data_IF_089220391344
#
_entry.id   IF_089220391344
#
_cell.length_a   1.000
_cell.length_b   1.000
_cell.length_c   1.000
_cell.angle_alpha   90.00
_cell.angle_beta   90.00
_cell.angle_gamma   90.00
#
_symmetry.space_group_name_H-M   'P 1'
#
loop_
_entity.id
_entity.type
_entity.pdbx_description
1 polymer ?
#
# COMPACT_ATOMS: atom_id res chain seq x y z
N UNK A 1 8.44 -9.62 15.44
CA UNK A 1 8.05 -9.93 14.23
C UNK A 1 8.62 -11.34 12.74
N UNK A 2 9.67 -12.19 13.88
CA UNK A 2 9.98 -13.32 12.83
C UNK A 2 8.88 -14.67 13.68
N UNK A 3 7.60 -14.23 14.60
CA UNK A 3 6.99 -14.95 15.48
C UNK A 3 6.11 -16.26 14.21
N UNK A 4 6.10 -17.38 14.40
CA UNK A 4 5.74 -18.86 13.77
C UNK A 4 6.28 -18.70 11.71
N UNK A 5 7.78 -18.05 12.01
CA UNK A 5 8.37 -18.75 10.75
C UNK A 5 9.43 -19.58 11.26
N UNK A 6 10.29 -20.47 10.57
CA UNK A 6 11.00 -21.75 10.73
C UNK A 6 12.24 -20.47 10.82
N UNK A 7 12.97 -21.14 11.81
CA UNK A 7 14.31 -20.94 11.88
C UNK A 7 15.16 -20.19 10.87
N UNK A 8 14.97 -21.16 9.72
CA UNK A 8 15.90 -20.36 8.37
C UNK A 8 14.82 -20.24 7.06
N UNK A 9 15.29 -19.03 6.70
CA UNK A 9 14.43 -17.98 5.81
C UNK A 9 15.67 -17.77 4.20
N UNK A 10 14.78 -17.54 3.34
CA UNK A 10 15.29 -17.58 1.99
C UNK A 10 14.79 -16.02 1.61
N UNK A 11 15.55 -15.08 1.81
CA UNK A 11 15.68 -14.01 1.83
C UNK A 11 16.57 -13.05 0.70
N UNK A 12 16.57 -12.14 0.16
CA UNK A 12 17.11 -11.13 -0.50
C UNK A 12 17.46 -10.28 0.29
N UNK A 13 19.62 -10.31 0.62
CA UNK A 13 20.31 -9.75 0.86
C UNK A 13 21.22 -9.06 0.32
N UNK A 14 20.97 -7.97 -0.31
CA UNK A 14 21.74 -7.74 -1.34
C UNK A 14 23.17 -5.98 -0.68
N UNK A 15 23.11 -6.03 0.41
CA UNK A 15 23.61 -4.77 1.59
C UNK A 15 24.94 -5.46 1.23
N UNK A 16 25.87 -4.08 0.80
CA UNK A 16 27.62 -4.57 0.62
C UNK A 16 28.30 -3.90 1.74
N UNK A 17 27.44 -3.27 2.87
CA UNK A 17 27.98 -2.76 4.38
C UNK A 17 27.31 -3.89 5.43
N UNK A 18 28.17 -4.51 6.22
CA UNK A 18 27.47 -5.54 7.00
C UNK A 18 27.32 -4.98 8.97
N UNK A 19 26.89 -5.13 9.54
CA UNK A 19 26.30 -5.16 10.90
C UNK A 19 27.12 -6.16 11.49
N UNK A 20 28.42 -6.07 12.31
CA UNK A 20 28.31 -7.04 13.51
C UNK A 20 28.18 -7.04 14.83
N UNK A 21 28.47 -8.04 15.27
CA UNK A 21 27.89 -8.41 16.48
C UNK A 21 28.46 -7.03 17.45
N UNK A 22 29.77 -6.40 17.32
CA UNK A 22 30.30 -5.34 17.97
C UNK A 22 29.47 -4.06 18.20
N UNK A 23 29.34 -4.02 16.78
CA UNK A 23 28.65 -2.35 16.18
C UNK A 23 26.79 -2.72 16.62
N UNK A 24 26.35 -3.48 17.12
CA UNK A 24 25.14 -3.45 17.60
C UNK A 24 24.95 -2.28 18.78
N UNK A 25 24.21 -1.71 18.84
CA UNK A 25 24.08 -0.89 19.58
C UNK A 25 23.27 -1.34 21.31
N UNK A 26 23.27 -0.90 21.86
CA UNK A 26 22.81 -1.24 23.72
C UNK A 26 21.19 -0.92 23.61
N UNK A 27 20.79 -2.11 24.40
CA UNK A 27 19.69 -2.31 23.99
C UNK A 27 18.61 -3.04 22.78
N UNK A 28 19.39 -3.21 21.74
CA UNK A 28 19.43 -4.31 20.62
C UNK A 28 19.82 -5.99 21.01
N UNK A 29 19.12 -6.86 20.42
CA UNK A 29 19.44 -7.97 20.51
C UNK A 29 19.28 -8.52 18.95
N UNK A 30 20.66 -9.18 18.49
CA UNK A 30 20.40 -10.00 17.10
C UNK A 30 19.50 -11.39 17.35
N UNK A 31 18.93 -10.75 16.04
CA UNK A 31 17.75 -11.62 16.13
C UNK A 31 17.32 -12.54 14.44
N UNK A 32 18.56 -11.93 13.72
CA UNK A 32 18.84 -13.17 12.51
C UNK A 32 20.28 -12.77 12.13
N UNK A 33 20.89 -14.29 11.11
CA UNK A 33 22.35 -14.09 11.17
C UNK A 33 22.28 -15.01 9.66
N UNK A 34 22.90 -14.50 8.68
CA UNK A 34 23.50 -14.82 7.31
C UNK A 34 25.07 -15.30 7.38
N UNK A 35 25.62 -16.54 7.83
CA UNK A 35 27.01 -17.19 8.13
C UNK A 35 27.21 -15.82 9.34
N UNK A 36 28.61 -14.93 8.82
CA UNK A 36 28.81 -14.07 10.02
C UNK A 36 28.67 -13.04 10.01
N UNK A 37 27.28 -12.23 8.97
CA UNK A 37 26.91 -11.14 9.27
C UNK A 37 25.62 -11.10 9.99
N UNK A 38 25.11 -9.83 10.88
CA UNK A 38 23.84 -9.45 11.81
C UNK A 38 23.13 -9.16 10.21
N UNK A 39 21.83 -10.15 10.07
CA UNK A 39 21.20 -10.16 9.40
C UNK A 39 19.68 -9.38 9.75
N UNK A 40 19.79 -9.73 11.20
CA UNK A 40 18.42 -8.41 12.31
C UNK A 40 18.69 -7.98 13.51
N UNK A 41 18.29 -7.39 13.76
CA UNK A 41 18.25 -6.40 15.41
C UNK A 41 17.02 -6.32 15.46
N UNK A 42 16.60 -6.48 16.87
CA UNK A 42 15.15 -6.25 17.93
C UNK A 42 15.52 -5.07 18.92
N UNK A 43 15.18 -4.33 19.20
CA UNK A 43 14.59 -3.99 20.78
C UNK A 43 13.20 -3.90 21.30
N UNK A 44 12.94 -5.44 21.79
CA UNK A 44 11.12 -5.45 22.14
C UNK A 44 10.77 -4.46 22.68
N UNK A 45 11.63 -3.77 24.19
CA UNK A 45 11.16 -2.58 24.91
C UNK A 45 10.81 -1.47 24.04
N UNK A 46 11.42 -1.28 22.80
CA UNK A 46 11.39 0.00 21.83
C UNK A 46 10.11 -0.46 20.88
N UNK A 47 9.75 -1.29 20.26
CA UNK A 47 9.24 -2.43 19.49
C UNK A 47 9.87 -1.47 18.34
N UNK A 48 11.12 -1.74 18.29
CA UNK A 48 11.72 -1.40 16.85
C UNK A 48 12.96 -2.65 16.70
N UNK A 49 12.64 -2.75 15.55
CA UNK A 49 13.16 -4.10 14.67
C UNK A 49 13.83 -3.22 13.08
N UNK A 50 15.01 -3.80 12.95
CA UNK A 50 15.77 -3.76 11.78
C UNK A 50 16.21 -5.00 10.86
N UNK A 51 16.42 -4.91 9.90
CA UNK A 51 16.76 -6.32 8.92
C UNK A 51 17.73 -5.50 8.08
N UNK A 52 18.71 -6.65 7.58
CA UNK A 52 19.38 -6.06 6.62
C UNK A 52 19.51 -6.42 4.91
N UNK A 53 17.84 -7.48 5.06
CA UNK A 53 17.56 -8.01 3.34
C UNK A 53 15.99 -7.18 3.13
N UNK A 54 15.71 -7.78 2.29
CA UNK A 54 14.20 -6.53 1.61
C UNK A 54 13.21 -7.53 1.92
N UNK A 55 12.44 -7.22 2.83
CA UNK A 55 11.46 -8.28 2.65
C UNK A 55 9.66 -7.98 2.24
N UNK A 56 10.54 -6.59 1.30
CA UNK A 56 9.02 -6.34 0.78
C UNK A 56 9.18 -7.06 -1.00
N UNK A 57 10.72 -7.79 -1.03
CA UNK A 57 10.49 -8.41 -2.51
C UNK A 57 9.86 -9.70 -2.86
N UNK A 58 9.39 -10.04 -3.49
CA UNK A 58 9.16 -11.37 -3.71
C UNK A 58 10.22 -12.57 -3.81
N UNK A 59 11.45 -12.32 -4.45
CA UNK A 59 12.45 -13.05 -3.47
C UNK A 59 12.74 -13.37 -2.19
N UNK A 60 12.27 -12.57 -1.23
CA UNK A 60 11.82 -12.87 -0.01
C UNK A 60 10.92 -13.70 0.57
N UNK A 61 10.61 -15.20 0.35
CA UNK A 61 9.84 -16.12 0.37
C UNK A 61 8.58 -15.99 1.45
N UNK A 62 9.09 -15.66 2.52
CA UNK A 62 8.08 -15.27 3.65
C UNK A 62 8.26 -13.83 4.27
N UNK A 63 8.71 -12.56 3.35
CA UNK A 63 8.61 -11.18 3.45
C UNK A 63 7.21 -10.90 3.95
N UNK A 64 6.17 -10.90 3.48
CA UNK A 64 4.73 -10.71 3.56
C UNK A 64 4.86 -10.96 5.56
N UNK A 65 4.71 -12.71 5.32
CA UNK A 65 4.21 -12.83 6.67
C UNK A 65 5.35 -12.22 7.74
N UNK A 66 6.09 -11.94 7.53
CA UNK A 66 7.25 -11.04 8.40
C UNK A 66 6.70 -9.52 8.58
N UNK A 67 6.16 -8.16 7.20
CA UNK A 67 5.49 -7.44 7.30
C UNK A 67 4.24 -7.83 8.08
N UNK A 68 3.40 -8.97 7.96
CA UNK A 68 2.15 -8.69 8.52
C UNK A 68 2.08 -9.12 9.76
N UNK A 69 3.25 -9.98 10.64
CA UNK A 69 3.93 -9.98 11.84
C UNK A 69 4.09 -8.77 12.63
N UNK A 70 4.56 -7.96 11.58
CA UNK A 70 5.54 -6.56 12.06
C UNK A 70 4.02 -5.52 12.29
N UNK A 71 3.44 -4.96 11.41
CA UNK A 71 2.99 -4.55 11.47
C UNK A 71 1.11 -4.65 12.13
N UNK A 72 0.74 -6.11 12.54
CA UNK A 72 0.15 -6.61 13.33
C UNK A 72 0.16 -6.65 14.96
N UNK A 73 1.19 -7.34 15.13
CA UNK A 73 1.92 -8.10 16.40
C UNK A 73 2.43 -7.13 17.26
N UNK A 74 3.19 -5.72 16.45
CA UNK A 74 4.25 -5.25 16.82
C UNK A 74 3.69 -4.04 17.47
N UNK A 75 3.58 -3.75 15.76
CA UNK A 75 2.77 -1.87 15.96
C UNK A 75 1.08 -2.12 16.47
N UNK A 76 0.65 -3.13 16.02
CA UNK A 76 -0.60 -3.27 16.48
C UNK A 76 -1.99 -2.29 15.27
N UNK A 77 -1.38 -2.30 14.29
CA UNK A 77 -2.35 -1.99 13.22
C UNK A 77 -3.60 -2.52 13.13
N UNK A 78 -4.71 -2.22 12.82
CA UNK A 78 -6.11 -2.60 13.31
C UNK A 78 -6.02 -3.26 11.35
N UNK A 79 -5.72 -2.91 10.45
CA UNK A 79 -6.11 -3.49 9.14
C UNK A 79 -7.00 -3.15 8.29
N UNK A 80 -7.54 -1.36 9.29
CA UNK A 80 -8.76 -0.48 8.77
C UNK A 80 -8.53 0.13 7.41
N UNK A 81 -7.19 0.24 7.27
CA UNK A 81 -7.13 0.83 5.51
C UNK A 81 -7.36 -0.30 4.11
N UNK A 82 -8.76 -0.70 3.98
CA UNK A 82 -9.59 -1.22 3.05
C UNK A 82 -9.64 -0.39 1.95
N UNK A 83 -9.84 -1.03 0.76
CA UNK A 83 -10.31 -0.37 -0.26
C UNK A 83 -12.06 -0.21 -0.29
N UNK A 84 -12.63 -0.86 0.38
CA UNK A 84 -13.99 -0.45 0.71
C UNK A 84 -13.93 0.87 1.84
N UNK A 85 -13.31 0.77 2.76
CA UNK A 85 -13.12 2.40 3.50
C UNK A 85 -12.77 3.15 2.70
N UNK A 86 -11.43 3.26 1.83
CA UNK A 86 -11.22 4.12 1.65
C UNK A 86 -12.50 4.60 0.54
N UNK A 87 -12.72 3.72 -0.45
CA UNK A 87 -13.70 4.03 -1.46
C UNK A 87 -15.13 4.67 -0.70
N UNK A 88 -15.81 4.50 0.49
CA UNK A 88 -16.48 5.46 0.97
C UNK A 88 -16.30 6.55 1.80
N UNK A 89 -14.98 6.84 2.30
CA UNK A 89 -14.00 7.78 2.34
C UNK A 89 -14.05 8.89 1.49
N UNK A 90 -13.38 8.20 0.05
CA UNK A 90 -13.59 9.41 -0.69
C UNK A 90 -14.70 9.61 -1.81
N UNK A 91 -16.03 9.16 -1.41
CA UNK A 91 -17.09 9.53 -1.63
C UNK A 91 -17.58 10.49 -0.67
N UNK A 92 -17.57 10.04 0.39
CA UNK A 92 -17.70 11.46 1.65
C UNK A 92 -16.97 12.64 1.27
N UNK A 93 -15.86 12.64 0.89
CA UNK A 93 -14.97 13.85 0.82
C UNK A 93 -15.20 14.96 -0.71
N UNK A 94 -15.53 13.94 -1.53
CA UNK A 94 -16.34 14.22 -2.93
C UNK A 94 -17.80 14.68 -2.92
N UNK A 95 -18.45 13.99 -1.37
CA UNK A 95 -19.87 15.05 -1.46
C UNK A 95 -19.49 16.08 -0.46
N UNK A 96 -18.57 16.15 0.35
CA UNK A 96 -18.60 17.52 0.87
C UNK A 96 -17.84 18.42 0.51
N UNK A 97 -17.42 18.37 -0.61
CA UNK A 97 -16.68 19.14 -1.41
C UNK A 97 -17.63 19.50 -2.46
N UNK A 98 -18.41 18.71 -3.49
CA UNK A 98 -19.37 19.13 -4.21
C UNK A 98 -20.13 19.75 -3.80
N UNK A 99 -21.36 19.14 -2.49
CA UNK A 99 -22.33 19.54 -2.08
C UNK A 99 -23.99 19.24 -2.99
N UNK A 100 -24.09 19.92 -3.41
CA UNK A 100 -25.56 20.14 -4.54
C UNK A 100 -25.37 20.55 -6.19
N UNK A 101 -23.78 20.63 -6.05
CA UNK A 101 -23.36 20.86 -7.44
C UNK A 101 -23.51 20.24 -8.54
N UNK A 102 -23.42 20.85 -9.67
CA UNK A 102 -23.47 20.21 -10.85
C UNK A 102 -21.80 19.75 -11.24
N UNK A 103 -21.36 18.26 -11.21
CA UNK A 103 -19.93 18.06 -11.60
C UNK A 103 -19.42 17.27 -13.07
N UNK A 104 -19.06 17.99 -13.20
CA UNK A 104 -18.31 17.93 -15.17
C UNK A 104 -17.17 17.23 -14.86
N UNK A 105 -17.53 15.86 -15.55
CA UNK A 105 -16.01 15.37 -15.52
C UNK A 105 -15.65 15.02 -16.72
N UNK A 106 -14.29 15.41 -16.98
CA UNK A 106 -13.92 15.31 -18.85
C UNK A 106 -12.68 14.04 -18.81
N UNK A 107 -13.02 13.15 -19.36
CA UNK A 107 -12.27 12.13 -20.00
C UNK A 107 -11.42 12.27 -20.27
N UNK A 108 -10.28 11.49 -20.00
CA UNK A 108 -9.14 11.53 -20.84
C UNK A 108 -8.40 9.69 -21.06
N UNK A 109 -9.10 8.80 -22.10
CA UNK A 109 -9.27 7.60 -21.83
C UNK A 109 -9.68 6.67 -21.28
N UNK A 110 -9.48 5.23 -21.77
CA UNK A 110 -9.74 4.25 -21.15
C UNK A 110 -9.81 3.54 -20.17
N UNK A 111 -8.87 3.51 -19.26
CA UNK A 111 -7.84 2.95 -18.45
C UNK A 111 -8.78 4.27 -16.63
N UNK A 112 -8.88 5.61 -17.18
CA UNK A 112 -9.37 6.09 -16.20
C UNK A 112 -11.12 6.37 -16.20
N UNK A 113 -11.71 5.72 -17.65
CA UNK A 113 -12.81 5.61 -17.69
C UNK A 113 -13.50 4.03 -16.29
N UNK A 114 -12.59 3.09 -16.37
CA UNK A 114 -12.97 2.37 -15.81
C UNK A 114 -12.37 2.30 -14.45
N UNK A 115 -12.02 3.39 -13.66
CA UNK A 115 -11.36 3.96 -12.66
C UNK A 115 -12.72 4.29 -12.04
N UNK A 116 -13.38 5.40 -12.82
CA UNK A 116 -14.45 6.23 -12.18
C UNK A 116 -15.79 5.41 -12.19
N UNK A 117 -15.69 4.15 -13.17
CA UNK A 117 -16.79 3.31 -13.13
C UNK A 117 -17.06 2.53 -11.78
N UNK A 118 -15.72 2.05 -11.45
CA UNK A 118 -15.44 1.45 -10.28
C UNK A 118 -15.63 1.99 -9.23
N UNK A 119 -14.91 3.85 -9.03
CA UNK A 119 -15.13 4.27 -7.57
C UNK A 119 -16.26 4.80 -7.62
N UNK A 120 -17.84 4.34 -8.27
CA UNK A 120 -19.02 4.73 -8.32
C UNK A 120 -19.12 6.42 -8.26
N UNK A 121 -18.33 7.36 -8.77
CA UNK A 121 -18.69 8.59 -8.96
C UNK A 121 -20.62 8.52 -9.25
N UNK A 122 -21.27 7.87 -9.98
CA UNK A 122 -22.75 7.99 -9.87
C UNK A 122 -23.13 8.51 -8.34
N UNK A 123 -23.07 6.97 -7.43
CA UNK A 123 -22.81 7.21 -5.97
C UNK A 123 -22.85 8.67 -5.47
N UNK A 124 -21.84 8.73 -5.84
CA UNK A 124 -21.34 9.79 -5.48
C UNK A 124 -21.85 11.25 -5.70
N UNK A 125 -22.55 11.42 -7.17
CA UNK A 125 -22.79 12.55 -7.22
C UNK A 125 -24.66 12.54 -7.68
N UNK A 126 -25.27 11.10 -7.21
CA UNK A 126 -26.47 11.04 -8.25
C UNK A 126 -27.74 12.04 -7.89
N UNK A 127 -27.40 13.12 -7.31
CA UNK A 127 -28.51 14.71 -7.30
C UNK A 127 -28.20 14.72 -8.04
N UNK A 128 -27.24 15.12 -9.30
CA UNK A 128 -27.04 15.93 -10.54
C UNK A 128 -27.34 15.32 -11.41
N UNK A 129 -28.19 15.67 -12.61
CA UNK A 129 -28.47 14.93 -13.44
C UNK A 129 -27.22 14.82 -14.48
N UNK A 130 -26.56 13.64 -14.98
CA UNK A 130 -25.68 13.49 -15.84
C UNK A 130 -26.26 13.56 -17.19
N UNK A 131 -26.05 14.62 -17.95
CA UNK A 131 -26.02 15.06 -19.47
C UNK A 131 -25.06 14.52 -20.22
N UNK A 132 -25.30 13.27 -20.68
CA UNK A 132 -24.48 12.51 -21.50
C UNK A 132 -24.28 13.86 -22.89
N UNK A 133 -22.96 13.86 -22.99
CA UNK A 133 -22.06 14.99 -24.02
C UNK A 133 -21.98 14.13 -25.14
N UNK A 134 -23.23 13.75 -26.40
CA UNK A 134 -23.24 13.57 -27.57
C UNK A 134 -22.43 14.03 -28.08
N UNK A 135 -21.12 13.54 -29.15
CA UNK A 135 -20.04 13.97 -30.06
C UNK A 135 -21.41 14.74 -31.03
N UNK A 136 -22.12 16.01 -31.71
CA UNK A 136 -22.33 16.21 -32.91
C UNK A 136 -20.85 16.86 -33.73
N UNK A 137 -20.08 15.86 -34.45
CA UNK A 137 -19.18 16.22 -35.38
C UNK A 137 -18.79 14.92 -36.07
N UNK A 138 -19.90 14.63 -36.60
CA UNK A 138 -19.71 13.47 -37.91
C UNK A 138 -21.51 13.81 -39.08
N UNK A 139 -20.94 14.96 -39.77
CA UNK A 139 -21.75 15.06 -40.85
C UNK A 139 -21.75 16.51 -41.18
N UNK A 140 -20.58 16.89 -41.96
CA UNK A 140 -21.00 17.79 -43.27
C UNK A 140 -19.18 18.11 -43.60
N UNK A 141 -18.68 16.94 -44.33
CA UNK A 141 -17.71 16.70 -45.27
C UNK A 141 -17.92 15.95 -46.39
N UNK A 142 -18.51 15.77 -47.21
CA UNK A 142 -18.13 15.36 -48.25
C UNK A 142 -19.62 15.69 -49.28
N UNK A 143 -19.48 16.02 -50.95
CA UNK A 143 -19.94 16.29 -51.80
C UNK A 143 -21.69 16.87 -51.67
#
# INVERSE_FOLDING_TARGET
MFAGLSPKQRVLLTHGDSVTERTVADGFKVVARSGNFVAGIASEERKMYGVQFHPEVDLTLHGREMFESFLFKVVGCKGDFTMDNRENLCINEIRSMVGDKKVLVCFLGGAFRDFLDTLDCRRAVEKSSLERGRERGRDRMHS
#
